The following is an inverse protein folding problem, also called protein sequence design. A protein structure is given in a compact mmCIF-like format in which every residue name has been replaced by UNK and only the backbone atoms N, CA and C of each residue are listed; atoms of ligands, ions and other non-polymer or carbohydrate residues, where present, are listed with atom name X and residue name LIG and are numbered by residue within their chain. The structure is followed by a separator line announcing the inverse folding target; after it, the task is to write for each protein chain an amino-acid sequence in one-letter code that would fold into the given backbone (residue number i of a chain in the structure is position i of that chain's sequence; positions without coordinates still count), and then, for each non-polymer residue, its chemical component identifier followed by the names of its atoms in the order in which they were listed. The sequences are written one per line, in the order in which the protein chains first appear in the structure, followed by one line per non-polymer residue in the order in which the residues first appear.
data_IF_887504373935
#
_entry.id   IF_887504373935
#
_cell.length_a   1.000
_cell.length_b   1.000
_cell.length_c   1.000
_cell.angle_alpha   90.00
_cell.angle_beta   90.00
_cell.angle_gamma   90.00
#
_symmetry.space_group_name_H-M   'P 1'
#
loop_
_entity.id
_entity.type
_entity.pdbx_description
1 polymer ?
#
# COMPACT_ATOMS: atom_id res chain seq x y z
N UNK A 1 -11.60 36.08 39.72
CA UNK A 1 -10.74 36.06 38.69
C UNK A 1 -10.34 34.29 38.86
N UNK A 2 -11.24 33.79 37.68
CA UNK A 2 -10.90 32.22 38.06
C UNK A 2 -9.89 32.31 36.67
N UNK A 3 -9.11 31.44 36.60
CA UNK A 3 -8.09 30.70 35.90
C UNK A 3 -8.72 29.43 35.05
N UNK A 4 -9.34 29.43 34.27
CA UNK A 4 -8.99 28.49 33.04
C UNK A 4 -8.16 27.66 32.86
N UNK A 5 -7.38 26.68 33.59
CA UNK A 5 -6.56 25.80 32.77
C UNK A 5 -7.07 25.46 31.57
N UNK A 6 -6.69 25.77 30.47
CA UNK A 6 -7.07 24.90 29.23
C UNK A 6 -5.65 23.47 29.55
N UNK A 7 -6.27 22.19 29.93
CA UNK A 7 -5.67 21.32 29.43
C UNK A 7 -5.27 20.80 27.84
N UNK A 8 -4.18 21.13 27.59
CA UNK A 8 -3.99 20.37 26.01
C UNK A 8 -3.66 19.36 26.55
N UNK A 9 -4.27 18.11 25.94
CA UNK A 9 -4.20 16.77 25.60
C UNK A 9 -3.14 16.57 24.91
N UNK A 10 -1.94 16.05 24.73
CA UNK A 10 -1.26 15.63 24.02
C UNK A 10 -1.70 14.94 23.01
N UNK A 11 -1.69 15.72 21.26
CA UNK A 11 -2.41 14.68 20.40
C UNK A 11 -1.22 13.29 20.59
N UNK A 12 -1.47 12.15 20.86
CA UNK A 12 -0.80 11.30 20.37
C UNK A 12 -1.44 10.92 18.84
N UNK A 13 -0.34 10.78 17.63
CA UNK A 13 0.00 10.32 16.83
C UNK A 13 -0.55 9.11 16.79
N UNK A 14 -1.55 9.14 16.30
CA UNK A 14 -2.24 7.42 16.48
C UNK A 14 -1.11 6.18 15.41
N UNK A 15 -0.78 5.41 16.31
CA UNK A 15 0.12 4.65 15.99
C UNK A 15 -0.23 3.90 14.55
N UNK A 16 0.95 3.73 13.64
CA UNK A 16 0.33 3.07 12.45
C UNK A 16 0.78 1.41 12.09
N UNK A 17 0.34 0.87 12.13
CA UNK A 17 1.25 -0.48 11.69
C UNK A 17 1.99 -0.12 10.29
N UNK A 18 2.90 -1.50 10.35
CA UNK A 18 3.98 -1.57 9.48
C UNK A 18 3.96 -2.99 9.22
N UNK A 19 4.88 -2.61 8.21
CA UNK A 19 5.20 -4.41 7.30
C UNK A 19 6.54 -4.13 6.50
N UNK A 20 7.20 -5.13 6.54
CA UNK A 20 8.61 -5.45 6.14
C UNK A 20 8.76 -6.27 4.84
N UNK A 21 8.82 -5.84 4.01
CA UNK A 21 8.80 -6.53 2.66
C UNK A 21 10.51 -7.10 2.99
N UNK A 22 10.65 -8.18 2.84
CA UNK A 22 12.19 -8.42 2.53
C UNK A 22 12.47 -9.51 0.88
N UNK A 23 12.72 -8.08 0.33
CA UNK A 23 13.08 -8.76 -1.46
C UNK A 23 14.62 -8.95 -1.90
N UNK A 24 14.59 -9.57 -3.28
CA UNK A 24 15.77 -10.22 -3.45
C UNK A 24 16.52 -8.78 -4.07
N UNK A 25 16.07 -7.61 -3.83
CA UNK A 25 16.80 -6.68 -3.98
C UNK A 25 17.32 -5.43 -3.12
N UNK A 26 16.53 -5.90 -2.13
CA UNK A 26 16.42 -5.14 -0.35
C UNK A 26 15.30 -5.48 0.02
N UNK A 27 15.54 -4.38 1.12
CA UNK A 27 14.08 -4.28 2.40
C UNK A 27 13.46 -2.91 1.94
N UNK A 28 12.20 -3.26 2.06
CA UNK A 28 11.33 -2.32 1.61
C UNK A 28 10.23 -2.32 3.05
N UNK A 29 10.05 -1.14 3.56
CA UNK A 29 9.03 -0.81 4.94
C UNK A 29 8.11 -0.39 4.41
N UNK A 30 6.95 -0.42 5.00
CA UNK A 30 5.77 0.10 4.49
C UNK A 30 5.30 0.69 5.77
N UNK A 31 4.58 1.75 6.26
CA UNK A 31 3.61 2.48 7.26
C UNK A 31 2.11 2.32 6.79
N UNK A 32 1.09 2.15 7.17
CA UNK A 32 0.20 1.49 6.79
C UNK A 32 -1.07 2.99 7.40
N UNK A 33 -2.01 3.68 6.62
CA UNK A 33 -2.53 4.29 6.96
C UNK A 33 -3.82 3.87 8.25
N UNK A 34 -4.27 4.85 9.21
CA UNK A 34 -5.12 4.07 9.73
C UNK A 34 -6.42 5.29 9.24
N UNK A 35 -6.86 6.06 8.13
CA UNK A 35 -7.97 6.28 7.73
C UNK A 35 -8.27 5.82 6.41
N UNK A 36 -7.65 4.81 5.97
CA UNK A 36 -8.11 3.65 5.38
C UNK A 36 -8.16 2.21 5.47
N UNK A 37 -8.99 1.91 6.81
CA UNK A 37 -8.76 0.78 8.00
C UNK A 37 -9.65 -0.45 6.90
N UNK A 38 -10.22 -0.62 6.06
CA UNK A 38 -10.20 -1.64 5.21
C UNK A 38 -9.40 -2.15 4.74
N UNK A 39 -8.59 -1.73 4.09
CA UNK A 39 -7.58 -1.42 3.39
C UNK A 39 -6.04 -2.04 3.86
N UNK A 40 -5.93 -1.15 4.45
CA UNK A 40 -4.99 -1.54 6.11
C UNK A 40 -5.09 -3.01 6.60
N UNK A 41 -6.79 -3.44 7.19
CA UNK A 41 -6.56 -4.56 8.08
C UNK A 41 -6.76 -5.71 7.12
N UNK A 42 -6.96 -5.83 5.69
CA UNK A 42 -6.97 -6.75 4.62
C UNK A 42 -5.35 -6.77 4.36
N UNK A 43 -4.55 -5.92 3.83
CA UNK A 43 -3.02 -5.72 4.26
C UNK A 43 -2.24 -6.52 5.27
N UNK A 44 -3.00 -6.51 6.26
CA UNK A 44 -2.59 -6.97 7.54
C UNK A 44 -3.03 -8.35 7.41
N UNK A 45 -3.94 -8.90 7.14
CA UNK A 45 -4.56 -10.30 6.77
C UNK A 45 -3.56 -10.94 5.95
N UNK A 46 -3.50 -10.35 4.43
CA UNK A 46 -2.53 -11.16 4.01
C UNK A 46 -1.55 -11.44 4.26
N UNK A 47 -0.68 -10.33 4.61
CA UNK A 47 0.65 -10.37 5.24
C UNK A 47 0.62 -11.66 6.35
N UNK A 48 -0.36 -11.52 7.32
CA UNK A 48 -0.54 -12.58 8.14
C UNK A 48 -0.84 -13.84 7.89
N UNK A 49 -1.38 -14.22 6.36
CA UNK A 49 -1.62 -15.43 5.59
C UNK A 49 -0.12 -16.06 4.79
N UNK A 50 0.77 -15.05 4.55
CA UNK A 50 1.65 -15.12 4.27
C UNK A 50 1.92 -15.28 2.71
N UNK A 51 0.53 -14.86 2.07
CA UNK A 51 0.37 -14.48 0.81
C UNK A 51 1.36 -14.27 -0.09
N UNK A 52 1.55 -12.77 0.74
CA UNK A 52 3.09 -12.24 -0.28
C UNK A 52 4.42 -13.00 -0.63
N UNK A 53 4.68 -13.69 0.25
CA UNK A 53 5.86 -14.92 0.33
C UNK A 53 5.87 -15.41 -0.83
N UNK A 54 7.40 -14.92 -1.54
CA UNK A 54 7.43 -15.61 -2.79
C UNK A 54 7.14 -14.77 -4.20
N UNK A 55 6.00 -14.08 -3.99
CA UNK A 55 5.57 -13.27 -4.98
C UNK A 55 6.59 -12.46 -6.05
N UNK A 56 6.01 -12.19 -7.17
CA UNK A 56 6.89 -11.18 -7.96
C UNK A 56 6.34 -9.77 -7.79
N UNK A 57 7.47 -8.41 -8.38
CA UNK A 57 7.30 -7.44 -8.57
C UNK A 57 6.92 -7.70 -9.99
N UNK A 58 5.68 -8.06 -10.22
CA UNK A 58 4.84 -8.83 -11.87
C UNK A 58 5.56 -7.42 -12.74
N UNK A 59 5.17 -6.29 -12.27
CA UNK A 59 4.62 -5.47 -12.82
C UNK A 59 5.78 -4.36 -12.75
N UNK A 60 6.52 -3.80 -13.58
CA UNK A 60 6.97 -2.36 -13.17
C UNK A 60 7.20 -1.88 -14.52
N UNK A 61 7.04 -0.07 -14.18
CA UNK A 61 6.92 0.60 -14.98
C UNK A 61 7.82 1.90 -14.85
N UNK A 62 9.11 2.50 -15.43
CA UNK A 62 9.68 3.02 -15.08
C UNK A 62 8.89 4.86 -15.39
N UNK A 63 9.86 5.49 -14.46
CA UNK A 63 8.60 7.02 -14.19
C UNK A 63 7.36 6.71 -13.74
N UNK A 64 7.06 5.83 -13.28
CA UNK A 64 5.64 5.17 -12.89
C UNK A 64 5.39 4.72 -11.45
N UNK A 65 5.55 2.97 -11.75
CA UNK A 65 5.29 2.58 -10.00
C UNK A 65 5.82 1.09 -10.64
N UNK A 66 6.06 0.34 -9.55
CA UNK A 66 5.96 -1.06 -9.23
C UNK A 66 5.01 -1.66 -8.57
N UNK A 67 4.39 -2.86 -9.19
CA UNK A 67 3.55 -3.94 -8.46
C UNK A 67 3.75 -5.02 -8.04
N UNK A 68 3.10 -5.43 -7.08
CA UNK A 68 3.09 -6.85 -6.94
C UNK A 68 1.95 -7.37 -6.47
N UNK A 69 1.89 -8.57 -5.86
CA UNK A 69 0.64 -9.44 -4.96
C UNK A 69 -0.28 -10.44 -6.24
N UNK A 70 0.36 -10.66 -7.07
CA UNK A 70 0.06 -11.51 -7.95
C UNK A 70 0.38 -12.67 -7.79
N UNK A 71 -1.10 -13.80 -7.26
CA UNK A 71 -1.20 -14.63 -6.57
C UNK A 71 -0.52 -16.04 -7.42
N UNK A 72 -0.82 -15.85 -8.83
CA UNK A 72 -0.07 -16.36 -10.09
C UNK A 72 1.40 -16.50 -9.80
N UNK A 73 1.98 -15.33 -9.54
CA UNK A 73 3.64 -15.15 -9.48
C UNK A 73 4.27 -15.99 -8.91
N UNK A 74 4.04 -16.61 -7.74
CA UNK A 74 4.61 -17.32 -6.57
C UNK A 74 6.08 -18.38 -7.40
N UNK A 75 5.20 -19.52 -8.70
CA UNK A 75 5.89 -20.01 -9.30
C UNK A 75 5.83 -20.25 -11.30
N UNK A 76 5.81 -18.82 -11.35
CA UNK A 76 5.74 -18.40 -12.76
C UNK A 76 6.77 -18.90 -13.38
N UNK A 77 6.62 -19.18 -14.61
CA UNK A 77 7.68 -19.77 -15.65
C UNK A 77 8.45 -17.96 -16.49
N UNK A 78 9.72 -18.02 -16.50
CA UNK A 78 10.13 -16.38 -17.79
C UNK A 78 9.12 -16.56 -18.62
N UNK A 79 8.95 -15.21 -18.47
CA UNK A 79 8.08 -15.04 -19.70
C UNK A 79 6.34 -15.11 -19.54
N UNK A 80 6.14 -15.50 -18.46
CA UNK A 80 4.14 -15.93 -18.29
C UNK A 80 4.07 -14.92 -18.07
N UNK A 81 2.75 -13.91 -18.82
CA UNK A 81 2.13 -13.36 -18.35
C UNK A 81 1.04 -13.58 -17.02
N UNK A 82 1.70 -12.67 -16.27
CA UNK A 82 0.98 -11.92 -14.98
C UNK A 82 -0.08 -10.73 -15.21
N UNK A 83 -0.51 -10.45 -13.63
CA UNK A 83 -1.43 -9.68 -13.27
C UNK A 83 -3.18 -10.03 -13.16
N UNK A 84 -3.62 -11.43 -13.31
CA UNK A 84 -4.22 -11.74 -13.06
C UNK A 84 -4.67 -12.36 -11.63
N UNK A 85 -3.63 -13.09 -10.86
CA UNK A 85 -4.15 -13.87 -9.72
C UNK A 85 -4.40 -12.85 -8.81
N UNK A 86 -5.51 -13.17 -8.24
CA UNK A 86 -6.26 -12.28 -6.76
C UNK A 86 -7.14 -13.29 -6.09
N UNK A 87 -7.61 -12.89 -5.17
CA UNK A 87 -8.16 -13.50 -3.79
C UNK A 87 -10.29 -13.45 -4.49
N UNK A 88 -10.84 -13.91 -4.02
CA UNK A 88 -12.30 -13.94 -4.47
C UNK A 88 -13.01 -12.71 -3.90
N UNK A 89 -12.58 -11.54 -3.55
CA UNK A 89 -13.32 -10.28 -3.06
C UNK A 89 -12.60 -9.45 -3.08
N UNK A 90 -13.41 -8.70 -3.09
CA UNK A 90 -12.65 -7.08 -3.31
C UNK A 90 -13.07 -6.17 -2.39
N UNK A 91 -12.46 -5.11 -2.21
CA UNK A 91 -12.31 -4.30 -0.81
C UNK A 91 -13.12 -2.67 -1.72
N UNK A 92 -14.00 -1.89 -0.48
CA UNK A 92 -14.34 -0.64 -1.15
C UNK A 92 -13.53 0.09 -1.30
N UNK A 93 -13.61 1.04 -2.15
CA UNK A 93 -13.05 2.50 -2.36
C UNK A 93 -12.86 3.23 -1.09
N UNK A 94 -11.73 3.57 -0.56
CA UNK A 94 -11.51 4.56 0.66
C UNK A 94 -10.89 5.96 0.20
N UNK A 95 -10.85 6.55 -0.67
CA UNK A 95 -10.63 7.49 -1.20
C UNK A 95 -10.25 8.54 0.16
N UNK A 96 -9.18 9.20 0.15
CA UNK A 96 -8.65 10.15 1.39
C UNK A 96 -8.04 11.29 0.77
N UNK A 97 -8.62 12.02 -0.18
CA UNK A 97 -8.03 13.20 -0.46
C UNK A 97 -8.71 14.46 0.21
N UNK A 98 -7.66 15.43 0.31
CA UNK A 98 -6.12 15.39 0.04
C UNK A 98 -5.13 14.92 0.87
N UNK A 99 -5.52 14.43 1.90
CA UNK A 99 -4.92 13.71 3.08
C UNK A 99 -4.06 12.66 2.34
N UNK A 100 -4.70 11.90 1.22
CA UNK A 100 -4.07 10.50 1.03
C UNK A 100 -3.92 10.64 -0.74
N UNK A 101 -2.83 11.11 -1.50
CA UNK A 101 -2.50 11.24 -2.81
C UNK A 101 -1.46 10.30 -3.16
N UNK A 102 -1.68 9.87 -4.46
CA UNK A 102 -0.60 8.97 -5.50
C UNK A 102 1.38 10.34 -5.21
N UNK A 103 1.57 10.52 -4.24
CA UNK A 103 2.98 11.00 -4.01
C UNK A 103 3.88 9.74 -4.09
N UNK A 104 5.23 10.12 -4.49
CA UNK A 104 6.11 9.31 -4.44
C UNK A 104 6.44 8.61 -3.00
N UNK A 105 6.51 6.86 -3.00
CA UNK A 105 6.59 6.54 -1.95
C UNK A 105 5.15 5.65 -1.69
N UNK A 106 3.89 6.90 -2.26
CA UNK A 106 2.39 6.14 -1.80
C UNK A 106 2.59 4.55 -2.17
N UNK A 107 1.49 3.63 -1.45
CA UNK A 107 1.15 2.60 -1.72
C UNK A 107 -0.67 2.53 -1.89
N UNK A 108 -0.71 1.84 -3.12
CA UNK A 108 -1.83 1.94 -3.24
C UNK A 108 -2.54 0.24 -3.68
N UNK A 109 -3.20 0.61 -3.58
CA UNK A 109 -4.69 -0.98 -4.63
C UNK A 109 -4.66 -0.91 -5.54
N UNK A 110 -4.26 -2.41 -6.33
CA UNK A 110 -4.87 -2.41 -8.01
C UNK A 110 -6.13 -2.50 -7.74
N UNK A 111 -6.72 -2.72 -9.32
CA UNK A 111 -7.81 -2.96 -9.48
C UNK A 111 -8.38 -3.04 -10.67
N UNK A 112 -9.37 -3.50 -11.21
CA UNK A 112 -9.46 -3.98 -12.37
C UNK A 112 -10.06 -2.21 -13.20
N UNK A 113 -10.49 -2.14 -14.56
CA UNK A 113 -10.77 -0.69 -15.09
C UNK A 113 -11.98 -0.81 -14.74
N UNK A 114 -12.77 0.51 -14.98
CA UNK A 114 -14.19 1.15 -14.83
C UNK A 114 -14.62 0.45 -15.57
N UNK A 115 -14.63 0.45 -17.06
CA UNK A 115 -15.86 -0.73 -17.27
C UNK A 115 -16.64 -1.81 -16.97
N UNK A 116 -15.37 -2.94 -16.26
CA UNK A 116 -16.03 -3.93 -15.34
C UNK A 116 -15.91 -3.55 -14.05
N UNK A 117 -15.68 -2.99 -13.65
CA UNK A 117 -15.53 -2.26 -12.49
C UNK A 117 -16.04 -0.87 -11.67
N UNK A 118 -17.04 -0.57 -12.14
CA UNK A 118 -17.70 1.12 -11.74
C UNK A 118 -17.67 1.63 -10.20
N UNK A 119 -17.88 0.78 -9.45
CA UNK A 119 -17.61 1.05 -8.28
C UNK A 119 -16.03 1.36 -7.85
N UNK A 120 -15.56 1.07 -8.79
CA UNK A 120 -13.94 1.14 -8.35
C UNK A 120 -13.35 0.53 -7.18
N UNK A 121 -13.47 -0.63 -6.90
CA UNK A 121 -13.36 -1.11 -6.07
C UNK A 121 -12.13 -2.12 -5.75
N UNK A 122 -11.48 -2.28 -4.82
CA UNK A 122 -9.76 -2.33 -5.35
C UNK A 122 -9.83 -3.91 -5.16
N UNK A 123 -8.91 -4.51 -5.83
CA UNK A 123 -8.52 -6.13 -5.81
C UNK A 123 -8.23 -6.38 -4.40
N UNK A 124 -8.22 -7.53 -3.98
CA UNK A 124 -8.01 -7.97 -2.09
C UNK A 124 -6.54 -8.06 -2.21
N UNK A 125 -5.27 -8.25 -3.32
CA UNK A 125 -4.07 -8.50 -3.01
C UNK A 125 -2.98 -7.80 -3.80
N UNK A 126 -3.67 -7.41 -4.98
CA UNK A 126 -2.64 -6.72 -5.15
C UNK A 126 -2.47 -5.57 -5.34
N UNK A 127 -1.09 -4.75 -5.22
CA UNK A 127 -0.72 -3.15 -4.92
C UNK A 127 0.28 -2.91 -5.76
N UNK A 128 0.12 -1.81 -5.44
CA UNK A 128 1.62 -0.80 -6.53
C UNK A 128 2.22 0.08 -5.16
N UNK A 129 3.64 -0.03 -5.85
CA UNK A 129 4.22 1.51 -4.50
C UNK A 129 4.45 2.37 -5.82
N UNK A 130 4.19 3.61 -5.72
CA UNK A 130 4.36 4.98 -6.79
C UNK A 130 5.84 5.30 -6.90
N UNK A 131 6.54 5.50 -8.13
CA UNK A 131 7.46 6.20 -8.28
C UNK A 131 7.42 7.74 -8.38
N UNK A 132 6.51 7.66 -9.92
CA UNK A 132 6.03 8.62 -10.57
C UNK A 132 7.06 9.64 -10.94
N UNK A 133 7.46 10.75 -11.50
CA UNK A 133 7.77 11.74 -11.80
C UNK A 133 7.75 12.91 -11.16
N UNK A 134 8.60 14.42 -11.55
CA UNK A 134 8.51 15.26 -10.82
C UNK A 134 7.45 16.12 -12.33
N UNK A 135 6.40 17.26 -11.72
CA UNK A 135 6.04 17.67 -12.77
C UNK A 135 5.66 19.06 -12.59
N UNK A 136 5.17 19.52 -13.84
CA UNK A 136 5.11 21.32 -13.76
C UNK A 136 3.73 21.76 -13.59
N UNK A 137 3.35 23.04 -13.36
CA UNK A 137 2.18 23.67 -13.25
C UNK A 137 1.50 23.31 -14.63
N UNK A 138 1.68 23.35 -15.58
CA UNK A 138 1.38 22.87 -16.87
C UNK A 138 0.99 22.44 -17.02
N UNK A 139 1.57 20.86 -16.98
CA UNK A 139 1.09 19.11 -16.90
C UNK A 139 0.51 19.21 -15.54
N UNK A 140 0.18 19.59 -15.27
CA UNK A 140 -0.82 19.10 -13.79
C UNK A 140 -2.16 19.69 -13.87
N UNK A 141 -1.93 21.10 -14.59
CA UNK A 141 -3.15 21.80 -15.22
C UNK A 141 -3.95 20.69 -16.01
N UNK A 142 -3.04 20.08 -17.40
CA UNK A 142 -3.94 18.69 -17.82
C UNK A 142 -4.04 17.83 -17.24
N UNK A 143 -3.88 17.40 -16.17
CA UNK A 143 -3.94 16.42 -15.27
C UNK A 143 -5.26 16.80 -14.39
N UNK A 144 -5.63 17.91 -14.08
CA UNK A 144 -6.51 18.44 -13.41
C UNK A 144 -7.76 18.08 -14.32
N UNK A 145 -8.02 18.47 -15.81
CA UNK A 145 -8.68 18.83 -16.87
C UNK A 145 -9.66 17.36 -16.76
N UNK A 146 -8.24 16.22 -17.10
CA UNK A 146 -8.28 15.00 -16.99
C UNK A 146 -8.73 14.55 -15.92
N UNK A 147 -9.06 14.90 -14.44
CA UNK A 147 -9.27 14.33 -13.45
C UNK A 147 -10.80 14.78 -13.45
N UNK A 148 -11.07 16.20 -13.77
CA UNK A 148 -12.59 16.74 -13.64
C UNK A 148 -13.28 16.01 -14.72
N UNK A 149 -12.98 15.61 -15.94
CA UNK A 149 -13.74 14.79 -16.73
C UNK A 149 -14.03 13.44 -16.37
N UNK A 150 -12.94 12.78 -15.34
CA UNK A 150 -13.14 10.91 -14.64
C UNK A 150 -14.00 11.03 -13.85
N UNK A 151 -13.80 12.38 -12.75
CA UNK A 151 -14.39 12.34 -12.07
C UNK A 151 -15.50 13.17 -11.33
N UNK A 152 -15.99 14.34 -12.66
CA UNK A 152 -17.52 14.66 -12.69
C UNK A 152 -16.39 16.13 -11.48
N UNK A 153 -15.62 16.77 -11.56
CA UNK A 153 -14.88 17.89 -10.96
C UNK A 153 -14.84 17.41 -9.76
N UNK A 154 -15.34 16.31 -8.74
CA UNK A 154 -15.04 15.84 -7.34
C UNK A 154 -13.36 16.07 -7.01
N UNK A 155 -12.53 15.95 -7.34
CA UNK A 155 -11.36 15.38 -7.34
C UNK A 155 -10.26 16.33 -7.85
N UNK A 156 -9.62 17.68 -6.85
CA UNK A 156 -9.18 18.65 -6.99
C UNK A 156 -7.60 18.44 -6.49
N UNK A 157 -6.65 18.82 -7.78
CA UNK A 157 -4.94 18.89 -6.76
C UNK A 157 -5.24 20.23 -6.28
N UNK A 158 -4.66 20.02 -4.85
CA UNK A 158 -4.82 21.78 -3.90
C UNK A 158 -3.47 21.99 -4.63
N UNK A 159 -3.33 23.00 -3.35
CA UNK A 159 -1.90 24.03 -4.09
C UNK A 159 -0.63 23.17 -3.45
N UNK A 160 -1.13 22.60 -2.22
CA UNK A 160 -0.18 21.50 -1.07
C UNK A 160 0.40 20.32 -2.00
N UNK A 161 -0.94 19.79 -2.74
CA UNK A 161 -0.13 18.61 -3.46
C UNK A 161 0.30 19.21 -4.75
N UNK A 162 -0.12 20.18 -5.38
CA UNK A 162 0.68 20.39 -6.49
C UNK A 162 2.31 20.75 -6.17
N UNK A 163 2.56 21.20 -5.22
CA UNK A 163 3.88 21.69 -4.75
C UNK A 163 4.53 20.46 -4.38
N UNK A 164 4.30 19.32 -4.04
CA UNK A 164 4.84 17.74 -3.53
C UNK A 164 4.65 17.31 -4.69
N UNK A 165 3.76 17.38 -5.61
CA UNK A 165 4.08 16.51 -6.83
C UNK A 165 4.95 17.55 -7.98
N UNK A 166 5.89 18.78 -7.64
CA UNK A 166 6.91 19.37 -8.91
C UNK A 166 7.94 18.92 -7.95
N UNK A 167 8.23 18.88 -6.70
CA UNK A 167 8.96 18.66 -5.41
C UNK A 167 9.62 17.08 -5.42
N UNK A 168 8.52 16.32 -5.02
CA UNK A 168 9.17 15.17 -4.56
C UNK A 168 8.66 14.46 -6.05
N UNK A 169 7.38 14.40 -6.67
CA UNK A 169 6.72 13.72 -8.25
C UNK A 169 5.61 12.63 -7.39
N UNK A 170 4.92 11.95 -8.39
CA UNK A 170 3.87 11.03 -8.17
C UNK A 170 3.19 10.81 -9.15
N UNK A 171 2.10 10.12 -8.84
CA UNK A 171 1.04 9.86 -10.17
C UNK A 171 -0.28 10.28 -10.01
N UNK A 172 -0.38 11.66 -10.23
CA UNK A 172 -1.36 12.43 -9.82
C UNK A 172 -3.02 12.14 -10.57
N UNK A 173 -2.29 11.62 -11.77
CA UNK A 173 -3.96 11.09 -12.76
C UNK A 173 -4.73 9.85 -11.85
N UNK A 174 -4.41 9.41 -10.82
CA UNK A 174 -4.49 8.15 -10.33
C UNK A 174 -5.60 8.96 -9.11
N UNK A 175 -5.42 9.84 -8.89
CA UNK A 175 -6.12 10.69 -7.57
C UNK A 175 -8.01 10.33 -7.83
N UNK A 176 -7.91 10.20 -6.40
CA UNK A 176 -9.60 10.24 -6.49
C UNK A 176 -10.02 8.25 -7.42
N UNK A 177 -8.82 7.56 -7.96
CA UNK A 177 -9.50 6.01 -9.08
C UNK A 177 -8.85 5.28 -8.08
N UNK A 178 -7.84 5.39 -7.17
CA UNK A 178 -7.23 4.49 -6.57
C UNK A 178 -7.12 4.69 -5.57
N UNK A 179 -6.95 3.58 -4.31
CA UNK A 179 -6.86 4.49 -2.85
C UNK A 179 -5.78 3.75 -2.39
N UNK A 180 -5.13 4.89 -2.04
CA UNK A 180 -3.84 5.29 -1.43
C UNK A 180 -4.07 4.11 -0.12
N UNK A 181 -3.29 3.43 0.64
CA UNK A 181 -3.59 2.95 2.16
C UNK A 181 -2.21 2.72 2.81
N UNK A 182 -1.32 3.24 2.33
CA UNK A 182 0.38 3.25 2.93
C UNK A 182 1.07 4.24 1.91
N UNK A 183 2.66 4.21 2.76
CA UNK A 183 3.86 4.87 2.02
C UNK A 183 4.73 4.13 2.45
N UNK A 184 6.09 4.42 1.75
CA UNK A 184 7.19 3.61 1.71
C UNK A 184 7.75 4.64 2.94
N UNK A 185 8.24 3.76 4.45
CA UNK A 185 8.84 4.79 5.43
C UNK A 185 10.65 4.74 4.86
N UNK A 186 10.68 3.46 4.49
CA UNK A 186 12.56 3.06 4.38
C UNK A 186 12.79 2.13 3.13
N UNK A 187 13.62 2.29 2.03
CA UNK A 187 13.94 1.51 1.25
C UNK A 187 13.58 2.01 -0.22
N UNK A 188 13.24 3.19 -0.37
CA UNK A 188 12.69 3.74 -1.21
C UNK A 188 13.80 3.95 -2.66
N UNK A 189 15.35 3.94 -2.52
CA UNK A 189 16.57 3.45 -3.21
C UNK A 189 16.17 2.27 -3.76
N UNK A 190 15.54 1.43 -2.83
CA UNK A 190 15.34 -0.27 -3.70
C UNK A 190 13.86 -0.63 -4.82
N UNK A 191 13.15 1.36 -4.41
CA UNK A 191 12.17 0.93 -5.40
C UNK A 191 12.71 1.36 -6.35
N UNK A 192 13.64 2.65 -6.30
CA UNK A 192 14.88 3.41 -7.44
C UNK A 192 15.07 2.05 -8.36
N UNK A 193 16.01 1.28 -7.77
CA UNK A 193 16.63 0.12 -8.18
C UNK A 193 15.41 -0.95 -9.07
N UNK A 194 14.26 -0.96 -8.52
CA UNK A 194 13.58 -2.03 -9.33
C UNK A 194 12.61 -1.22 -10.37
N UNK A 195 12.51 -0.18 -10.24
CA UNK A 195 11.58 0.90 -11.37
C UNK A 195 12.75 1.28 -12.46
N UNK A 196 13.87 1.11 -12.76
CA UNK A 196 14.95 0.96 -13.57
C UNK A 196 15.32 -0.44 -14.02
N UNK A 197 14.83 -1.28 -14.11
CA UNK A 197 14.93 -2.54 -14.51
C UNK A 197 14.66 -2.53 -15.89
N UNK A 198 15.43 -3.51 -16.85
CA UNK A 198 14.99 -4.02 -17.81
C UNK A 198 13.82 -4.88 -18.12
N UNK A 199 12.62 -4.43 -18.85
CA UNK A 199 10.81 -5.39 -18.28
C UNK A 199 11.13 -6.14 -20.03
N UNK A 200 10.24 -7.11 -19.77
CA UNK A 200 9.35 -7.52 -21.21
C UNK A 200 8.81 -6.91 -21.67
N UNK A 201 8.02 -7.67 -22.82
CA UNK A 201 6.87 -6.66 -23.33
C UNK A 201 5.43 -6.72 -22.85
N UNK A 202 5.51 -7.42 -21.12
CA UNK A 202 4.31 -7.25 -20.21
C UNK A 202 5.08 -6.42 -19.22
N UNK A 203 5.86 -5.51 -19.20
CA UNK A 203 6.10 -4.82 -17.81
C UNK A 203 6.29 -5.74 -17.24
N UNK A 204 7.25 -6.82 -17.51
CA UNK A 204 7.38 -7.78 -16.23
C UNK A 204 9.50 -7.57 -15.91
N UNK A 205 9.66 -7.26 -14.97
CA UNK A 205 11.73 -7.54 -15.03
C UNK A 205 12.22 -8.61 -15.61
N UNK A 206 13.13 -8.62 -16.50
CA UNK A 206 13.55 -9.83 -16.83
C UNK A 206 14.19 -10.49 -16.31
N UNK A 207 14.89 -9.83 -15.27
CA UNK A 207 15.34 -10.71 -14.03
C UNK A 207 14.60 -10.35 -12.74
N UNK A 208 13.76 -11.28 -12.44
CA UNK A 208 12.49 -11.29 -11.30
C UNK A 208 13.11 -11.12 -10.15
N UNK A 209 11.99 -9.77 -9.73
CA UNK A 209 12.20 -9.67 -8.48
C UNK A 209 10.92 -10.00 -7.57
N UNK A 210 11.68 -10.62 -6.42
CA UNK A 210 10.96 -11.37 -5.83
C UNK A 210 10.74 -11.15 -3.96
N UNK A 211 9.31 -11.16 -3.66
CA UNK A 211 9.21 -11.02 -2.06
C UNK A 211 10.00 -12.33 -1.19
N UNK A 212 10.67 -12.27 -0.90
CA UNK A 212 11.26 -13.24 -0.04
C UNK A 212 10.19 -13.91 0.89
N UNK A 213 10.10 -12.80 1.96
CA UNK A 213 8.92 -12.23 2.98
C UNK A 213 8.05 -11.48 3.27
N UNK A 214 6.98 -11.40 3.75
CA UNK A 214 6.10 -10.13 4.19
C UNK A 214 6.01 -10.06 5.67
N UNK A 215 6.17 -9.08 6.23
CA UNK A 215 6.84 -9.46 8.21
C UNK A 215 5.69 -8.59 8.33
N UNK A 216 4.76 -8.60 8.83
CA UNK A 216 4.36 -7.51 10.28
C UNK A 216 5.46 -7.06 11.48
N UNK A 217 5.91 -5.97 11.26
CA UNK A 217 7.15 -5.26 11.99
C UNK A 217 6.11 -4.21 13.20
N UNK A 218 5.26 -3.85 12.72
CA UNK A 218 4.35 -3.12 13.86
C UNK A 218 2.54 -3.25 13.86
N UNK A 219 1.66 -3.64 14.98
CA UNK A 219 0.93 -3.84 14.47
C UNK A 219 -0.10 -3.27 16.19
N UNK A 220 -0.49 -2.26 16.56
CA UNK A 220 -1.22 -1.64 17.52
C UNK A 220 -2.79 -1.89 17.37
N UNK A 221 -2.98 -2.68 15.99
CA UNK A 221 -4.67 -3.19 16.22
C UNK A 221 -4.69 -4.59 16.57
N UNK A 222 -3.73 -4.92 16.76
CA UNK A 222 -3.70 -6.92 17.16
C UNK A 222 -4.58 -6.83 18.39
N UNK A 223 -5.23 -8.17 18.29
CA UNK A 223 -5.98 -7.97 19.78
C UNK A 223 -5.02 -9.04 20.56
N UNK A 224 -5.32 -8.37 21.89
CA UNK A 224 -4.27 -8.17 22.77
C UNK A 224 -4.68 -9.84 23.51
N UNK A 225 -3.19 -10.58 23.18
CA UNK A 225 -3.52 -11.86 23.89
C UNK A 225 -4.18 -12.10 25.09
N UNK A 226 -4.88 -12.45 24.87
CA UNK A 226 -5.61 -12.78 26.48
C UNK A 226 -4.91 -13.65 27.07
N UNK A 227 -4.98 -13.44 28.43
CA UNK A 227 -3.87 -14.17 29.06
C UNK A 227 -4.32 -15.54 29.76
N UNK A 228 -3.02 -16.71 28.85
CA UNK A 228 -3.19 -17.95 29.65
C UNK A 228 -3.51 -18.11 31.20
N UNK A 229 -4.37 -19.06 30.78
CA UNK A 229 -5.35 -19.46 31.68
C UNK A 229 -4.21 -20.42 32.68
N UNK A 230 -3.31 -20.17 33.54
CA UNK A 230 -2.08 -21.09 34.09
C UNK A 230 -2.97 -22.06 34.47
N UNK A 231 -2.80 -23.27 33.90
CA UNK A 231 -3.46 -24.38 33.83
C UNK A 231 -3.20 -24.59 36.03
N UNK A 232 -3.82 -24.87 36.34
CA UNK A 232 -3.60 -25.33 38.19
C UNK A 232 -3.40 -26.50 38.11
N UNK A 233 -2.07 -27.20 37.76
CA UNK A 233 -1.85 -28.55 38.12
C UNK A 233 -1.67 -28.60 39.87
N UNK A 234 -3.22 -29.02 39.85
CA UNK A 234 -3.86 -29.91 41.40
C UNK A 234 -2.69 -30.75 41.34
N UNK A 235 -1.42 -30.66 42.21
CA UNK A 235 -1.31 -32.12 43.18
C UNK A 235 -1.48 -32.27 43.76
N UNK A 236 -2.27 -33.74 43.49
CA UNK A 236 -2.90 -34.39 44.31
C UNK A 236 -1.92 -34.63 45.13
N UNK A 237 -1.67 -34.54 46.64
CA UNK A 237 -1.37 -35.45 47.35
C UNK A 237 -1.78 -36.54 48.02
N UNK A 238 -0.86 -37.89 47.47
CA UNK A 238 -1.30 -39.01 48.17
C UNK A 238 -1.32 -38.94 49.74
N UNK A 239 -1.83 -38.88 50.14
CA UNK A 239 -2.12 -39.44 52.02
C UNK A 239 -1.74 -40.87 51.85
N UNK A 240 -0.84 -41.95 52.28
CA UNK A 240 -0.83 -42.96 52.61
C UNK A 240 -1.37 -42.65 54.54
#
# INVERSE_FOLDING_TARGET
MLLVLWMTSPLFAQERAEVLLETTEGNIRIALFNETPQHRDNFLKVVGMQLYDSLLFHRVIKDFMVQSGDLNSKHAQPGARLGTGELDYTIEAEFRLPQLFHRRGAVAAAREGDKANPERRSGACQFYIVWGKKWDDARLAKVQERLDTLTQGTVKITPEMAEVYKTVGGTPHLDGQYTVFGEVIEGMEVIDHIQQMLVDKYDRPQTDVRILRAIITKNPFAPTPKPEKKKQILRRKQKK
#
